data_IF_793015116098
#
_entry.id   IF_793015116098
#
_cell.length_a   1.000
_cell.length_b   1.000
_cell.length_c   1.000
_cell.angle_alpha   90.00
_cell.angle_beta   90.00
_cell.angle_gamma   90.00
#
_symmetry.space_group_name_H-M   'P 1'
#
loop_
_entity.id
_entity.type
_entity.pdbx_description
1 polymer ?
#
# COMPACT_ATOMS: atom_id res chain seq x y z
N UNK A 1 -12.09 -4.78 9.98
CA UNK A 1 -11.57 -3.94 8.81
C UNK A 1 -11.68 -2.31 8.85
N UNK A 2 -13.16 -2.17 9.83
CA UNK A 2 -13.51 -0.78 9.56
C UNK A 2 -12.82 0.49 9.94
N UNK A 3 -11.82 -0.08 10.78
CA UNK A 3 -10.52 1.42 11.12
C UNK A 3 -9.33 1.65 10.40
N UNK A 4 -9.08 0.56 9.10
CA UNK A 4 -7.92 0.28 8.09
C UNK A 4 -7.98 1.33 7.43
N UNK A 5 -6.73 2.18 7.03
CA UNK A 5 -6.26 2.92 5.72
C UNK A 5 -5.54 1.90 5.02
N UNK A 6 -5.87 1.52 4.32
CA UNK A 6 -4.91 0.76 2.95
C UNK A 6 -4.52 1.32 1.75
N UNK A 7 -3.18 1.79 1.34
CA UNK A 7 -2.22 2.90 0.92
C UNK A 7 -2.04 1.44 -0.07
N UNK A 8 -2.24 1.63 -1.44
CA UNK A 8 -1.83 0.80 -2.66
C UNK A 8 -0.35 1.81 -3.40
N UNK A 9 1.11 1.16 -3.45
CA UNK A 9 1.89 2.24 -4.21
C UNK A 9 2.00 1.16 -5.38
N UNK A 10 1.42 1.49 -6.28
CA UNK A 10 1.24 0.74 -7.77
C UNK A 10 0.46 0.42 -8.14
N UNK A 11 -0.58 0.92 -8.72
CA UNK A 11 -2.26 0.77 -8.72
C UNK A 11 -2.13 -0.49 -10.10
N UNK A 12 -1.60 -1.02 -10.23
CA UNK A 12 -1.44 -1.97 -11.55
C UNK A 12 -2.38 -2.54 -11.42
N UNK A 13 -2.41 -3.73 -12.08
CA UNK A 13 -3.13 -4.70 -12.14
C UNK A 13 -3.21 -5.38 -10.79
N UNK A 14 -2.12 -5.57 -10.52
CA UNK A 14 -1.38 -6.67 -9.10
C UNK A 14 -2.02 -6.11 -7.79
N UNK A 15 -2.06 -4.27 -7.77
CA UNK A 15 -2.20 -3.58 -6.55
C UNK A 15 -4.02 -3.92 -6.69
N UNK A 16 -4.26 -3.52 -7.69
CA UNK A 16 -5.99 -3.52 -7.61
C UNK A 16 -6.49 -4.61 -7.59
N UNK A 17 -5.53 -5.56 -8.12
CA UNK A 17 -6.46 -6.82 -7.62
C UNK A 17 -6.26 -7.70 -6.27
N UNK A 18 -5.48 -6.71 -5.52
CA UNK A 18 -5.25 -7.24 -4.05
C UNK A 18 -6.36 -6.29 -3.49
N UNK A 19 -6.44 -5.16 -4.02
CA UNK A 19 -7.47 -4.07 -3.05
C UNK A 19 -9.03 -4.64 -3.39
N UNK A 20 -9.43 -5.23 -4.58
CA UNK A 20 -10.50 -6.05 -5.01
C UNK A 20 -10.73 -6.91 -3.69
N UNK A 21 -9.77 -7.65 -3.49
CA UNK A 21 -9.63 -9.15 -2.69
C UNK A 21 -9.86 -8.84 -1.39
N UNK A 22 -9.67 -7.86 -1.14
CA UNK A 22 -9.68 -7.17 0.89
C UNK A 22 -10.89 -6.37 0.14
N UNK A 23 -11.70 -5.05 -0.53
CA UNK A 23 -12.80 -5.00 -0.36
C UNK A 23 -13.73 -5.91 -0.39
N UNK A 24 -13.72 -6.87 -1.08
CA UNK A 24 -14.37 -7.94 -1.21
C UNK A 24 -14.15 -8.65 -0.12
N UNK A 25 -13.54 -9.02 1.04
CA UNK A 25 -13.45 -9.60 2.37
C UNK A 25 -14.60 -8.77 3.02
N UNK A 26 -13.69 -7.62 3.39
CA UNK A 26 -14.74 -5.94 3.81
C UNK A 26 -16.68 -5.85 3.78
N UNK A 27 -16.78 -6.41 2.31
CA UNK A 27 -18.54 -6.29 2.21
C UNK A 27 -18.70 -7.68 2.65
N UNK A 28 -18.19 -8.63 2.91
CA UNK A 28 -18.58 -10.01 3.43
C UNK A 28 -18.68 -10.16 4.75
N UNK A 29 -17.29 -9.12 5.52
CA UNK A 29 -17.60 -8.74 6.98
C UNK A 29 -18.15 -7.99 7.12
N UNK A 30 -19.34 -6.95 6.40
CA UNK A 30 -20.97 -6.07 6.42
C UNK A 30 -20.73 -4.66 5.95
N UNK A 31 -19.60 -4.55 5.52
CA UNK A 31 -19.03 -3.23 4.85
C UNK A 31 -20.01 -3.03 3.55
N UNK A 32 -20.72 -1.88 3.34
CA UNK A 32 -21.12 -1.31 2.10
C UNK A 32 -20.04 -1.63 1.32
N UNK A 33 -20.47 -1.71 -0.22
CA UNK A 33 -19.23 -1.46 -0.91
C UNK A 33 -18.48 -0.31 -1.06
N UNK A 34 -19.38 0.91 -1.14
CA UNK A 34 -19.07 2.42 -0.86
C UNK A 34 -18.01 2.53 -0.05
N UNK A 35 -18.42 1.69 1.47
CA UNK A 35 -16.98 2.14 2.63
C UNK A 35 -16.04 0.95 2.50
N UNK A 36 -16.45 -0.20 1.43
CA UNK A 36 -14.75 -0.62 1.60
C UNK A 36 -14.13 -0.07 0.28
N UNK A 37 -14.69 0.73 -0.61
CA UNK A 37 -13.73 1.21 -1.40
C UNK A 37 -13.22 2.51 -0.87
N UNK A 38 -13.63 3.17 0.03
CA UNK A 38 -13.11 4.38 0.89
C UNK A 38 -12.20 3.99 1.94
N UNK A 39 -11.95 2.37 1.93
CA UNK A 39 -10.87 2.22 2.70
C UNK A 39 -9.61 2.58 2.14
N UNK A 40 -8.83 2.24 0.49
CA UNK A 40 -8.14 2.70 -0.47
C UNK A 40 -7.84 3.53 -0.88
N UNK A 41 -6.41 3.82 -0.94
CA UNK A 41 -5.66 5.05 -1.05
C UNK A 41 -4.93 4.78 -2.35
N UNK A 42 -4.84 4.73 -3.50
CA UNK A 42 -4.33 3.90 -4.92
C UNK A 42 -3.31 4.86 -5.29
N UNK A 43 -2.22 4.78 -5.87
CA UNK A 43 -0.72 5.54 -5.71
C UNK A 43 -0.22 4.71 -7.34
N UNK A 44 -0.27 5.29 -8.58
CA UNK A 44 0.65 5.06 -9.48
C UNK A 44 2.00 6.05 -9.99
N UNK A 45 2.07 6.13 -11.40
CA UNK A 45 3.39 7.28 -11.47
C UNK A 45 2.55 8.77 -12.02
N UNK A 46 1.34 9.15 -11.82
CA UNK A 46 0.52 9.62 -11.21
C UNK A 46 0.53 10.29 -10.32
N UNK A 47 0.84 9.78 -9.14
CA UNK A 47 0.80 10.54 -7.70
C UNK A 47 -0.23 9.38 -7.28
N UNK A 48 -1.14 9.89 -6.13
CA UNK A 48 -2.52 9.68 -5.73
C UNK A 48 -3.27 9.64 -7.16
N UNK A 49 -4.31 8.33 -7.20
CA UNK A 49 -5.45 8.49 -7.69
C UNK A 49 -6.65 9.72 -7.22
N UNK A 50 -6.90 10.30 -8.21
CA UNK A 50 -8.03 11.18 -7.73
C UNK A 50 -8.89 11.13 -9.26
N UNK A 51 -10.12 11.90 -8.71
CA UNK A 51 -11.29 11.72 -9.94
C UNK A 51 -10.90 12.59 -11.05
N UNK A 52 -10.11 13.77 -10.72
CA UNK A 52 -9.35 14.48 -11.97
C UNK A 52 -8.64 13.62 -13.18
N UNK A 53 -8.29 12.16 -12.55
CA UNK A 53 -7.80 11.54 -13.86
C UNK A 53 -8.76 10.11 -14.36
N UNK A 54 -10.08 10.40 -14.21
CA UNK A 54 -11.80 9.82 -14.39
C UNK A 54 -11.20 9.01 -16.00
N UNK A 55 -11.14 9.83 -16.84
CA UNK A 55 -10.34 9.87 -18.24
C UNK A 55 -9.48 9.12 -18.83
N UNK A 56 -8.74 8.87 -17.70
CA UNK A 56 -7.49 8.57 -18.19
C UNK A 56 -6.93 7.02 -17.24
N UNK A 57 -7.33 7.19 -16.54
CA UNK A 57 -7.43 5.79 -15.78
C UNK A 57 -7.84 4.43 -16.73
N UNK A 58 -7.50 3.08 -16.36
CA UNK A 58 -7.91 1.95 -16.35
C UNK A 58 -9.33 1.48 -15.97
N UNK A 59 -10.58 1.17 -15.99
CA UNK A 59 -11.55 0.81 -15.46
C UNK A 59 -11.69 0.30 -14.59
N UNK A 60 -10.48 -0.87 -14.26
CA UNK A 60 -10.41 -1.65 -12.50
C UNK A 60 -9.93 -0.48 -11.74
N UNK A 61 -9.69 0.59 -12.51
CA UNK A 61 -8.95 1.65 -11.65
C UNK A 61 -10.05 2.32 -10.67
N UNK A 62 -11.00 2.82 -11.78
CA UNK A 62 -12.11 3.64 -11.41
C UNK A 62 -12.24 3.40 -9.67
N UNK A 63 -12.98 2.59 -9.28
CA UNK A 63 -14.16 2.05 -8.18
C UNK A 63 -13.24 3.08 -6.92
N UNK A 64 -11.81 2.87 -7.45
CA UNK A 64 -10.36 3.39 -6.07
C UNK A 64 -9.84 4.83 -6.01
N UNK A 65 -11.09 5.77 -7.06
CA UNK A 65 -10.33 7.20 -7.34
C UNK A 65 -10.92 7.89 -6.02
N UNK A 66 -9.88 8.66 -5.04
CA UNK A 66 -10.58 9.41 -4.32
C UNK A 66 -11.09 11.07 -5.08
N UNK A 67 -12.25 11.68 -3.87
CA UNK A 67 -12.75 12.40 -4.77
C UNK A 67 -11.42 13.61 -4.84
N UNK A 68 -11.47 14.48 -5.74
CA UNK A 68 -10.59 15.91 -5.56
C UNK A 68 -11.00 16.70 -4.32
N UNK A 69 -12.26 17.05 -3.78
CA UNK A 69 -12.62 17.82 -3.17
C UNK A 69 -12.35 17.02 -1.52
N UNK A 70 -11.93 16.03 -1.53
CA UNK A 70 -11.43 15.37 -0.29
C UNK A 70 -9.74 15.71 -0.27
N UNK A 71 -9.34 15.62 -0.94
CA UNK A 71 -7.48 16.12 -1.10
C UNK A 71 -7.98 17.34 -1.29
N UNK A 72 -8.58 18.29 -1.26
CA UNK A 72 -8.17 19.94 -1.15
C UNK A 72 -7.57 20.63 -0.42
N UNK A 73 -6.65 21.30 -0.82
CA UNK A 73 -5.20 21.91 -0.04
C UNK A 73 -4.24 20.92 0.16
N UNK A 74 -4.38 19.69 0.08
CA UNK A 74 -3.16 19.01 -0.23
C UNK A 74 -1.98 19.56 -1.10
N UNK A 75 -1.01 19.45 -0.75
CA UNK A 75 0.43 20.02 -1.19
C UNK A 75 0.53 18.77 -2.98
N UNK A 76 0.86 19.83 -3.88
CA UNK A 76 1.11 18.92 -5.57
C UNK A 76 2.56 19.69 -5.88
N UNK A 77 2.71 18.83 -6.77
CA UNK A 77 4.43 18.93 -7.56
C UNK A 77 4.23 19.51 -8.71
N UNK A 78 5.05 20.69 -9.34
CA UNK A 78 4.93 21.26 -10.40
C UNK A 78 3.85 20.87 -11.51
N UNK A 79 3.56 19.23 -11.36
CA UNK A 79 2.48 18.67 -12.61
C UNK A 79 1.25 18.33 -12.03
N UNK A 80 0.92 18.83 -10.65
CA UNK A 80 -0.43 18.42 -9.97
C UNK A 80 -0.55 17.76 -9.30
N UNK A 81 0.32 16.87 -9.14
CA UNK A 81 0.33 15.67 -8.61
C UNK A 81 0.17 15.59 -7.24
N UNK A 82 -0.04 14.46 -6.53
CA UNK A 82 0.00 14.12 -5.17
C UNK A 82 0.72 13.06 -4.94
N UNK A 83 2.23 13.62 -4.57
CA UNK A 83 3.52 12.52 -4.24
C UNK A 83 2.64 11.47 -3.13
N UNK A 84 3.52 10.36 -3.30
CA UNK A 84 3.72 9.60 -2.38
C UNK A 84 3.31 10.24 -0.19
N UNK A 85 4.94 10.94 -0.37
CA UNK A 85 5.09 11.10 0.98
C UNK A 85 3.60 11.95 1.30
N UNK A 86 3.53 12.85 0.33
CA UNK A 86 2.55 13.91 0.92
C UNK A 86 0.87 12.87 0.84
N UNK A 87 0.46 12.08 0.47
CA UNK A 87 -0.67 10.81 0.48
C UNK A 87 -0.11 10.05 1.91
N UNK A 88 0.52 9.71 2.30
CA UNK A 88 1.22 8.90 3.34
C UNK A 88 0.86 9.85 5.09
N UNK A 89 1.55 11.31 4.86
CA UNK A 89 1.57 12.34 5.94
C UNK A 89 -0.14 12.49 6.11
N UNK A 90 -0.97 12.57 5.00
CA UNK A 90 -2.29 13.09 5.38
C UNK A 90 -3.37 11.61 5.69
N UNK A 91 -3.31 10.59 5.01
CA UNK A 91 -3.83 9.50 5.14
C UNK A 91 -3.37 8.90 6.41
N UNK A 92 -2.63 8.75 6.64
CA UNK A 92 -1.43 7.92 7.97
C UNK A 92 -2.22 6.65 7.79
N UNK A 93 -1.43 6.09 6.96
CA UNK A 93 -2.36 4.34 6.03
C UNK A 93 -1.77 3.62 7.51
N UNK A 94 -2.66 2.51 7.72
CA UNK A 94 -2.39 1.26 8.87
C UNK A 94 -1.71 0.12 7.92
N UNK A 95 -2.03 0.32 6.35
CA UNK A 95 -1.35 -1.38 5.68
C UNK A 95 -1.16 -0.11 4.42
N UNK A 96 0.23 -0.65 4.21
CA UNK A 96 1.17 0.13 3.48
C UNK A 96 1.46 -1.40 2.52
N UNK A 97 1.09 -1.31 0.98
CA UNK A 97 1.51 -2.39 -0.08
C UNK A 97 1.68 -1.63 -1.19
N UNK A 98 2.87 -2.48 -1.75
CA UNK A 98 3.85 -1.96 -2.94
C UNK A 98 3.95 -2.77 -4.24
N UNK A 99 3.97 -2.44 -5.15
CA UNK A 99 3.27 -3.65 -6.12
C UNK A 99 4.01 -2.40 -7.35
N UNK A 100 4.93 -1.84 -7.16
CA UNK A 100 5.10 -0.47 -7.92
C UNK A 100 6.52 -0.99 -9.16
N UNK A 101 7.00 -2.10 -8.37
CA UNK A 101 8.45 -2.04 -9.18
C UNK A 101 9.42 -1.45 -8.82
N UNK A 102 9.54 -0.09 -8.04
CA UNK A 102 9.96 0.58 -7.71
C UNK A 102 11.01 0.47 -6.53
N UNK A 103 12.26 -0.13 -6.34
CA UNK A 103 13.03 -0.62 -5.52
C UNK A 103 13.17 0.25 -4.53
N UNK A 104 13.25 0.71 -3.16
CA UNK A 104 13.68 1.23 -2.49
C UNK A 104 12.72 2.36 -2.24
N UNK A 105 11.40 2.22 -3.02
CA UNK A 105 10.31 3.15 -2.89
C UNK A 105 10.29 3.64 -1.52
N UNK A 106 10.05 2.43 -0.48
CA UNK A 106 9.40 3.08 1.03
C UNK A 106 10.79 3.39 1.78
N UNK A 107 11.04 4.62 1.62
CA UNK A 107 12.13 5.19 2.16
C UNK A 107 12.08 5.14 4.09
N UNK A 108 13.05 5.18 4.56
CA UNK A 108 13.09 5.66 6.40
C UNK A 108 11.61 6.65 6.75
N UNK A 109 11.70 7.79 5.75
CA UNK A 109 11.07 9.00 6.37
C UNK A 109 9.71 8.33 6.42
N UNK A 110 9.54 7.66 5.18
CA UNK A 110 7.73 7.41 4.84
C UNK A 110 7.25 6.19 5.69
N UNK A 111 8.25 5.46 5.84
CA UNK A 111 8.17 4.43 6.75
C UNK A 111 8.11 4.66 8.31
N UNK A 112 8.87 5.84 8.96
CA UNK A 112 8.42 6.41 10.18
C UNK A 112 7.62 7.07 10.41
N UNK A 113 7.11 7.74 9.32
CA UNK A 113 5.91 8.55 9.41
C UNK A 113 4.50 7.70 9.87
N UNK A 114 4.76 6.47 8.97
CA UNK A 114 3.67 5.31 8.66
C UNK A 114 3.70 4.89 10.36
N UNK A 115 4.71 4.82 11.03
CA UNK A 115 5.16 4.23 12.29
C UNK A 115 5.01 5.29 13.61
N UNK A 116 4.78 6.10 12.77
CA UNK A 116 4.89 7.63 14.31
C UNK A 116 3.16 7.60 14.73
N UNK A 117 2.10 6.85 13.77
CA UNK A 117 0.52 6.90 13.65
C UNK A 117 0.13 6.09 13.94
N UNK A 118 1.05 4.85 13.71
CA UNK A 118 0.51 3.34 13.95
C UNK A 118 1.10 2.39 14.58
N UNK A 119 0.50 1.75 15.64
CA UNK A 119 1.30 0.90 16.63
C UNK A 119 2.15 -0.13 16.12
N UNK A 120 1.07 -0.95 15.70
CA UNK A 120 1.91 -2.07 14.12
C UNK A 120 1.47 -2.01 12.87
N UNK A 121 2.30 -1.25 12.01
CA UNK A 121 1.77 -1.37 10.77
C UNK A 121 2.19 -2.45 9.71
N UNK A 122 1.39 -2.53 9.22
CA UNK A 122 1.12 -3.47 7.89
C UNK A 122 1.97 -2.96 6.85
N UNK A 123 3.16 -3.76 6.57
CA UNK A 123 3.71 -3.36 5.29
C UNK A 123 4.72 -4.16 4.39
N UNK A 124 3.97 -4.63 3.39
CA UNK A 124 3.79 -5.18 2.18
C UNK A 124 4.70 -5.06 1.01
N UNK A 125 6.06 -5.25 1.00
CA UNK A 125 6.85 -4.55 -0.39
C UNK A 125 6.52 -5.76 -1.49
N UNK A 126 5.69 -5.70 -2.12
CA UNK A 126 5.16 -7.07 -2.77
C UNK A 126 5.84 -7.11 -4.38
N UNK A 127 6.64 -6.18 -4.81
CA UNK A 127 7.63 -6.12 -6.25
C UNK A 127 8.51 -7.18 -6.27
N UNK A 128 8.73 -8.26 -7.41
CA UNK A 128 9.51 -8.91 -7.64
C UNK A 128 10.17 -8.36 -9.01
N UNK A 129 11.30 -8.85 -9.16
CA UNK A 129 12.21 -10.01 -8.43
C UNK A 129 12.60 -8.65 -7.31
N UNK A 130 13.69 -9.14 -5.97
CA UNK A 130 14.26 -8.78 -5.24
C UNK A 130 15.08 -7.10 -4.98
N UNK A 131 15.29 -7.22 -6.00
CA UNK A 131 15.82 -5.62 -5.96
C UNK A 131 14.80 -4.56 -6.79
N UNK A 132 13.36 -4.70 -6.90
CA UNK A 132 12.74 -4.50 -7.18
C UNK A 132 11.43 -4.05 -6.29
N UNK A 133 11.81 -4.45 -5.07
CA UNK A 133 11.25 -4.84 -3.47
C UNK A 133 11.76 -3.30 -3.04
N UNK A 134 9.92 -2.49 -2.81
CA UNK A 134 9.77 -1.43 -2.26
C UNK A 134 10.76 -1.21 -1.33
N UNK A 135 10.98 -1.89 -0.30
CA UNK A 135 12.40 -2.00 0.97
C UNK A 135 12.26 -3.44 1.11
N UNK A 136 13.22 -3.45 1.64
CA UNK A 136 13.94 -4.66 2.71
C UNK A 136 13.24 -5.15 3.79
N UNK A 137 13.09 -6.04 4.13
CA UNK A 137 12.42 -6.25 5.69
C UNK A 137 13.69 -6.22 6.74
N UNK A 138 14.35 -5.74 6.94
CA UNK A 138 15.75 -5.15 7.82
C UNK A 138 15.91 -4.13 8.49
N UNK A 139 15.46 -3.05 7.12
CA UNK A 139 14.94 -1.29 7.28
C UNK A 139 13.80 -1.75 7.91
N UNK A 140 12.74 -2.09 7.10
CA UNK A 140 11.65 -1.91 8.02
C UNK A 140 11.35 -2.08 9.11
N UNK A 141 11.84 -3.11 9.93
CA UNK A 141 12.16 -3.74 11.47
C UNK A 141 12.83 -2.42 12.09
N UNK A 142 13.69 -1.97 11.44
CA UNK A 142 14.94 -1.00 12.12
C UNK A 142 14.21 0.37 12.24
N UNK A 143 13.52 0.92 10.81
CA UNK A 143 12.71 2.44 10.98
C UNK A 143 11.47 1.69 12.07
N UNK A 144 10.42 0.65 12.29
CA UNK A 144 9.36 0.91 13.10
C UNK A 144 9.83 0.23 14.08
N UNK A 145 11.02 0.18 14.75
CA UNK A 145 11.54 -0.62 16.27
C UNK A 145 10.85 -1.73 16.46
N UNK A 146 10.95 -2.50 15.17
CA UNK A 146 10.54 -3.99 15.54
C UNK A 146 8.95 -4.29 15.66
N UNK A 147 8.23 -3.19 15.24
CA UNK A 147 6.70 -2.78 15.16
C UNK A 147 5.89 -3.37 14.14
N UNK A 148 6.71 -3.38 13.17
CA UNK A 148 6.11 -3.57 11.54
C UNK A 148 5.13 -5.04 11.40
N UNK A 149 4.41 -5.54 10.91
CA UNK A 149 4.24 -6.99 10.03
C UNK A 149 4.47 -6.94 8.76
N UNK A 150 5.88 -7.36 8.39
CA UNK A 150 5.92 -7.49 7.28
C UNK A 150 5.74 -9.02 6.59
N UNK A 151 5.71 -9.19 5.40
CA UNK A 151 4.91 -9.80 4.60
C UNK A 151 6.21 -9.27 2.72
N UNK A 152 6.43 -10.01 1.97
CA UNK A 152 7.19 -9.81 1.09
C UNK A 152 7.14 -10.71 -0.18
N UNK A 153 7.10 -10.25 -1.64
CA UNK A 153 6.69 -10.60 -2.43
C UNK A 153 7.83 -11.58 -3.43
N UNK A 154 8.92 -11.21 -3.07
CA UNK A 154 10.01 -11.89 -3.16
C UNK A 154 10.60 -12.81 -2.15
N UNK A 155 11.12 -13.91 -1.98
CA UNK A 155 12.07 -14.38 -0.85
C UNK A 155 12.92 -13.75 -0.29
N UNK A 156 12.70 -13.55 0.64
CA UNK A 156 13.48 -12.98 1.79
C UNK A 156 14.13 -13.86 3.19
N UNK A 157 15.38 -13.70 3.64
CA UNK A 157 15.72 -14.60 5.03
C UNK A 157 15.18 -13.74 6.25
N UNK A 158 14.86 -14.50 7.31
CA UNK A 158 14.63 -14.09 8.53
C UNK A 158 15.51 -13.11 9.16
N UNK A 159 15.07 -12.02 9.93
CA UNK A 159 15.51 -11.00 9.84
C UNK A 159 15.58 -10.81 11.89
N UNK A 160 16.87 -11.20 12.14
CA UNK A 160 17.04 -10.92 13.45
C UNK A 160 17.15 -8.98 14.15
N UNK A 161 16.29 -9.12 15.34
CA UNK A 161 16.30 -7.43 15.34
C UNK A 161 15.91 -7.22 16.66
N UNK A 162 16.51 -6.79 18.01
CA UNK A 162 16.71 -6.91 19.17
C UNK A 162 16.44 -7.97 19.85
N UNK A 163 17.53 -9.11 19.54
CA UNK A 163 17.46 -10.43 19.51
C UNK A 163 16.52 -11.11 19.85
N UNK A 164 14.98 -10.62 18.96
CA UNK A 164 14.16 -11.59 18.38
C UNK A 164 14.05 -11.81 16.51
N UNK A 165 14.06 -12.99 16.24
CA UNK A 165 14.01 -13.72 15.28
C UNK A 165 12.90 -13.38 14.87
N UNK A 166 12.70 -12.66 13.61
CA UNK A 166 11.26 -12.44 12.78
C UNK A 166 11.15 -13.29 11.63
N UNK A 167 10.45 -14.09 11.09
CA UNK A 167 10.30 -14.55 9.98
C UNK A 167 9.40 -14.10 9.58
N UNK A 168 10.01 -13.81 7.92
CA UNK A 168 8.87 -12.97 6.97
C UNK A 168 8.25 -14.06 5.95
N UNK A 169 7.13 -13.84 6.08
CA UNK A 169 6.14 -13.95 5.03
C UNK A 169 6.05 -13.91 4.00
N UNK A 170 6.11 -15.22 3.02
CA UNK A 170 6.82 -14.91 1.37
C UNK A 170 4.93 -15.07 1.14
N UNK A 171 4.52 -13.69 0.27
CA UNK A 171 3.05 -13.40 0.13
C UNK A 171 3.40 -12.81 -1.69
N UNK A 172 3.92 -14.29 -2.58
CA UNK A 172 3.70 -14.09 -3.58
C UNK A 172 2.33 -13.69 -4.65
N UNK A 173 2.46 -13.39 -5.66
CA UNK A 173 1.39 -12.45 -6.30
C UNK A 173 0.61 -13.11 -6.67
N UNK A 174 0.92 -14.33 -7.10
CA UNK A 174 0.72 -15.55 -7.66
C UNK A 174 -0.66 -16.34 -6.44
N UNK A 175 -0.31 -16.31 -5.30
CA UNK A 175 -1.17 -16.56 -3.85
C UNK A 175 -2.11 -15.73 -3.73
N UNK A 176 -2.04 -14.63 -3.76
CA UNK A 176 -2.62 -13.40 -3.74
C UNK A 176 -3.54 -12.82 -4.54
N UNK A 177 -3.71 -13.49 -5.58
CA UNK A 177 -4.57 -13.29 -6.81
C UNK A 177 -5.36 -14.53 -7.15
N UNK A 178 -5.73 -15.75 -6.58
CA UNK A 178 -6.46 -16.77 -6.95
C UNK A 178 -7.97 -16.47 -7.23
N UNK A 179 -8.39 -14.91 -7.14
CA UNK A 179 -9.75 -14.78 -6.92
C UNK A 179 -10.09 -14.08 -8.85
N UNK A 180 -8.49 -13.84 -9.18
CA UNK A 180 -8.93 -13.15 -10.55
C UNK A 180 -8.43 -13.76 -11.64
N UNK A 181 -8.43 -15.19 -11.62
CA UNK A 181 -8.46 -16.53 -13.00
C UNK A 181 -9.54 -16.68 -12.97
N UNK A 182 -10.15 -16.89 -12.02
CA UNK A 182 -11.68 -17.64 -11.94
C UNK A 182 -12.36 -16.89 -12.59
#
# INVERSE_FOLDING_TARGET
MKDHRVMIFGAGSAGIGIADQMRDTMVLEGLSEEEANNAFWTLDYRGLLTDQFEDEVLDFQKPYLRSSDEVEGWARDEKGQISFAEAVRKVKPTILIGTSGQGGAFTEEIIKEIAAHTERPVIMPMSNPTPLAEAVPEDLFKWTDGRALVATGSPFENVEYNGIEHEIGQSNNAFVFPGVLM
#
